data_IF_715741237287
#
_entry.id   IF_715741237287
#
_cell.length_a   1.000
_cell.length_b   1.000
_cell.length_c   1.000
_cell.angle_alpha   90.00
_cell.angle_beta   90.00
_cell.angle_gamma   90.00
#
_symmetry.space_group_name_H-M   'P 1'
#
loop_
_entity.id
_entity.type
_entity.pdbx_description
1 polymer ?
#
# COMPACT_ATOMS: atom_id res chain seq x y z
N UNK A 1 14.24 11.02 -25.82
CA UNK A 1 13.52 9.97 -24.38
C UNK A 1 13.23 11.11 -23.79
N UNK A 2 12.50 11.33 -23.75
CA UNK A 2 11.61 12.80 -22.85
C UNK A 2 11.37 12.39 -21.64
N UNK A 3 12.30 12.62 -20.51
CA UNK A 3 11.95 12.57 -19.26
C UNK A 3 11.62 14.06 -18.76
N UNK A 4 10.07 14.09 -18.16
CA UNK A 4 9.58 15.61 -17.79
C UNK A 4 9.92 15.55 -16.50
N UNK A 5 10.52 16.53 -16.18
CA UNK A 5 10.38 16.80 -14.17
C UNK A 5 9.78 18.46 -14.60
N UNK A 6 7.87 17.86 -14.01
CA UNK A 6 7.26 19.21 -13.22
C UNK A 6 7.46 19.54 -12.04
N UNK A 7 7.66 20.94 -11.34
CA UNK A 7 8.12 21.49 -10.16
C UNK A 7 6.34 22.13 -10.37
N UNK A 8 6.17 21.83 -8.81
CA UNK A 8 4.98 22.40 -8.50
C UNK A 8 5.61 23.05 -6.97
N UNK A 9 4.67 24.38 -6.63
CA UNK A 9 4.93 24.83 -5.00
C UNK A 9 6.07 25.56 -5.11
N UNK A 10 6.03 26.27 -3.69
CA UNK A 10 6.89 27.73 -3.34
C UNK A 10 8.50 26.91 -2.61
N UNK A 11 8.62 27.25 -1.35
CA UNK A 11 9.82 27.10 -0.92
C UNK A 11 9.97 25.49 -0.43
N UNK A 12 9.31 24.72 -0.99
CA UNK A 12 9.55 23.48 -1.17
C UNK A 12 9.09 22.74 -2.22
N UNK A 13 10.12 22.70 -3.21
CA UNK A 13 9.61 22.51 -4.82
C UNK A 13 9.68 20.78 -4.63
N UNK A 14 8.21 20.13 -5.14
CA UNK A 14 7.88 18.82 -5.60
C UNK A 14 8.39 18.63 -7.55
N UNK A 15 9.12 17.40 -7.40
CA UNK A 15 9.56 17.40 -8.64
C UNK A 15 9.24 15.75 -8.92
N UNK A 16 8.39 15.50 -10.37
CA UNK A 16 7.89 14.21 -10.73
C UNK A 16 8.36 13.65 -11.98
N UNK A 17 8.65 12.23 -11.81
CA UNK A 17 8.74 11.64 -13.06
C UNK A 17 7.90 10.45 -13.91
N UNK A 18 8.20 10.46 -14.83
CA UNK A 18 6.85 9.66 -15.54
C UNK A 18 7.81 8.44 -16.39
N UNK A 19 7.00 6.91 -16.62
CA UNK A 19 7.29 6.23 -17.90
C UNK A 19 6.32 6.51 -19.01
N UNK A 20 6.77 5.82 -20.09
CA UNK A 20 6.40 5.90 -21.58
C UNK A 20 4.74 6.12 -21.34
N UNK A 21 3.94 5.79 -20.46
CA UNK A 21 2.82 5.88 -20.48
C UNK A 21 2.07 6.71 -19.81
N UNK A 22 2.89 7.91 -19.47
CA UNK A 22 2.82 9.21 -18.37
C UNK A 22 1.97 8.36 -16.93
N UNK A 23 2.59 7.17 -16.82
CA UNK A 23 2.34 6.93 -15.24
C UNK A 23 3.90 7.82 -14.24
N UNK A 24 3.58 8.09 -12.98
CA UNK A 24 4.10 8.74 -12.43
C UNK A 24 5.02 7.37 -11.58
N UNK A 25 6.63 7.73 -11.93
CA UNK A 25 7.30 6.61 -10.99
C UNK A 25 8.33 7.71 -10.44
N UNK A 26 8.20 8.44 -10.15
CA UNK A 26 9.22 9.57 -8.87
C UNK A 26 8.08 10.49 -8.47
N UNK A 27 8.36 10.60 -7.10
CA UNK A 27 7.76 12.00 -6.43
C UNK A 27 9.18 11.98 -5.21
N UNK A 28 9.59 13.30 -5.68
CA UNK A 28 10.57 13.86 -5.15
C UNK A 28 10.69 15.29 -4.33
N UNK A 29 10.72 15.57 -3.27
CA UNK A 29 10.82 16.87 -2.59
C UNK A 29 12.16 16.50 -1.68
N UNK A 30 13.03 18.43 -0.99
CA UNK A 30 13.81 17.84 -0.07
C UNK A 30 13.61 17.52 1.51
N UNK A 31 11.86 17.53 1.36
CA UNK A 31 11.67 16.48 3.07
C UNK A 31 11.18 15.16 2.45
N UNK A 32 10.96 14.91 1.32
CA UNK A 32 10.05 13.31 1.07
C UNK A 32 10.44 13.10 -0.58
N UNK A 33 10.95 11.66 -0.65
CA UNK A 33 10.63 10.63 -1.73
C UNK A 33 10.00 9.57 -1.70
N UNK A 34 9.50 9.49 -2.92
CA UNK A 34 8.32 8.07 -3.04
C UNK A 34 8.46 7.96 -4.37
N UNK A 35 9.06 6.61 -4.65
CA UNK A 35 9.23 5.51 -6.02
C UNK A 35 7.94 4.33 -6.49
N UNK A 36 7.20 5.13 -7.52
CA UNK A 36 6.59 3.79 -7.87
C UNK A 36 6.95 2.58 -8.99
N UNK A 37 6.48 1.55 -8.87
CA UNK A 37 6.97 0.39 -9.69
C UNK A 37 5.29 -0.18 -10.23
N UNK A 38 5.69 -0.93 -11.51
CA UNK A 38 4.56 -1.14 -12.51
C UNK A 38 5.05 -2.93 -12.84
N UNK A 39 5.21 -2.74 -14.45
CA UNK A 39 5.95 -3.45 -14.88
C UNK A 39 7.65 -3.74 -15.05
N UNK A 40 8.01 -2.88 -14.29
CA UNK A 40 9.56 -2.76 -13.54
C UNK A 40 9.33 -3.81 -13.01
N UNK A 41 10.54 -4.78 -12.76
CA UNK A 41 10.83 -5.57 -11.31
C UNK A 41 11.37 -4.86 -10.30
N UNK A 42 10.87 -5.43 -9.25
CA UNK A 42 10.67 -4.77 -7.76
C UNK A 42 11.26 -6.44 -6.73
N UNK A 43 11.79 -5.66 -5.94
CA UNK A 43 12.15 -6.97 -4.75
C UNK A 43 10.87 -7.51 -3.98
N UNK A 44 10.23 -8.44 -4.69
CA UNK A 44 9.11 -9.08 -3.83
C UNK A 44 7.98 -8.73 -4.45
N UNK A 45 7.86 -7.60 -5.87
CA UNK A 45 7.01 -7.04 -6.37
C UNK A 45 6.21 -8.10 -7.60
N UNK A 46 4.95 -8.11 -7.70
CA UNK A 46 4.81 -8.62 -9.03
C UNK A 46 4.62 -7.86 -10.22
N UNK A 47 5.09 -7.67 -11.18
CA UNK A 47 5.64 -6.65 -12.72
C UNK A 47 3.81 -6.55 -12.75
N UNK A 48 3.38 -5.12 -13.11
CA UNK A 48 1.99 -5.38 -13.02
C UNK A 48 2.04 -4.09 -14.67
N UNK A 49 1.88 -5.22 -15.87
CA UNK A 49 2.22 -4.40 -17.28
C UNK A 49 0.66 -3.46 -17.55
N UNK A 50 -0.10 -3.45 -16.62
CA UNK A 50 -1.76 -3.15 -17.52
C UNK A 50 -1.48 -1.67 -16.43
N UNK A 51 -0.76 -1.57 -15.76
CA UNK A 51 -0.89 0.10 -14.88
C UNK A 51 -1.14 0.02 -13.81
N UNK A 52 -1.35 -1.67 -13.21
CA UNK A 52 -1.55 -1.39 -11.15
C UNK A 52 -0.31 -0.99 -11.34
N UNK A 53 0.11 -0.26 -9.23
CA UNK A 53 1.09 -0.17 -8.69
C UNK A 53 1.54 -1.44 -8.16
N UNK A 54 2.90 -1.96 -8.41
CA UNK A 54 3.37 -3.51 -7.97
C UNK A 54 3.91 -2.95 -6.77
N UNK A 55 5.16 -2.12 -6.71
CA UNK A 55 5.32 -1.61 -5.27
C UNK A 55 5.57 -0.06 -4.89
N UNK A 56 5.33 -0.06 -3.54
CA UNK A 56 5.85 1.47 -3.52
C UNK A 56 7.15 1.72 -2.87
N UNK A 57 8.21 2.55 -2.70
CA UNK A 57 9.29 2.34 -1.72
C UNK A 57 8.88 4.13 -1.47
N UNK A 58 8.94 4.61 0.03
CA UNK A 58 8.90 5.98 0.29
C UNK A 58 10.17 6.59 1.06
N UNK A 59 10.26 7.50 1.29
CA UNK A 59 11.25 7.62 2.66
C UNK A 59 10.98 9.64 3.20
N UNK A 60 10.39 9.72 4.45
CA UNK A 60 10.92 10.74 4.86
C UNK A 60 12.42 11.31 5.63
N UNK A 61 12.59 12.47 5.17
CA UNK A 61 13.73 13.13 5.64
C UNK A 61 14.15 12.99 7.16
N UNK A 62 15.12 12.22 7.27
CA UNK A 62 15.92 11.38 8.76
C UNK A 62 14.93 10.85 9.18
N UNK A 63 13.77 9.42 8.13
CA UNK A 63 13.65 8.38 8.66
C UNK A 63 14.12 6.99 7.62
N UNK A 64 14.04 6.05 8.26
CA UNK A 64 14.34 4.57 7.34
C UNK A 64 13.40 4.68 5.94
N UNK A 65 13.88 3.88 5.29
CA UNK A 65 13.32 3.69 4.06
C UNK A 65 11.81 2.94 4.06
N UNK A 66 10.85 3.22 3.94
CA UNK A 66 9.46 2.45 4.41
C UNK A 66 9.08 1.84 2.68
N UNK A 67 8.72 0.65 2.57
CA UNK A 67 7.51 0.51 1.05
C UNK A 67 6.36 -0.76 1.24
N UNK A 68 5.84 -0.80 0.35
CA UNK A 68 4.94 -2.28 0.44
C UNK A 68 5.08 -2.80 -1.05
N UNK A 69 4.75 -4.16 -1.38
CA UNK A 69 4.77 -5.13 -2.19
C UNK A 69 2.92 -4.69 -2.35
N UNK A 70 2.54 -4.57 -3.57
CA UNK A 70 1.52 -5.12 -3.95
C UNK A 70 0.60 -6.11 -4.50
N UNK A 71 0.01 -7.03 -4.24
CA UNK A 71 -0.58 -8.08 -4.75
C UNK A 71 -1.92 -8.00 -5.13
N UNK A 72 -2.32 -8.92 -6.13
CA UNK A 72 -3.81 -8.51 -7.20
C UNK A 72 -4.09 -10.02 -7.35
N UNK A 73 -5.08 -10.01 -7.16
CA UNK A 73 -6.21 -11.09 -7.17
C UNK A 73 -6.51 -11.46 -8.67
N UNK A 74 -7.32 -12.49 -9.03
CA UNK A 74 -6.84 -12.79 -10.73
C UNK A 74 -7.76 -11.83 -11.29
N UNK A 75 -8.37 -10.65 -11.21
CA UNK A 75 -9.28 -9.84 -11.58
C UNK A 75 -8.67 -7.97 -11.42
N UNK A 76 -7.84 -8.40 -10.53
CA UNK A 76 -6.74 -7.33 -10.73
C UNK A 76 -7.46 -6.60 -9.67
N UNK A 77 -8.24 -7.25 -8.35
CA UNK A 77 -8.44 -6.26 -7.15
C UNK A 77 -7.13 -6.48 -6.51
N UNK A 78 -6.99 -5.64 -5.15
CA UNK A 78 -5.96 -5.85 -4.27
C UNK A 78 -5.86 -6.48 -3.26
N UNK A 79 -5.33 -7.97 -3.29
CA UNK A 79 -5.35 -8.89 -1.81
C UNK A 79 -4.35 -8.81 -0.74
N UNK A 80 -3.41 -8.08 -1.63
CA UNK A 80 -2.22 -7.50 -0.26
C UNK A 80 -0.92 -6.70 -0.14
N UNK A 81 -1.02 -6.25 0.22
CA UNK A 81 0.06 -4.58 1.05
C UNK A 81 1.08 -5.52 1.63
N UNK A 82 2.17 -6.04 1.41
CA UNK A 82 3.06 -6.41 2.32
C UNK A 82 4.03 -5.01 2.73
N UNK A 83 4.39 -5.26 4.06
CA UNK A 83 5.17 -4.02 4.56
C UNK A 83 6.37 -3.78 4.30
N UNK A 84 7.09 -3.20 4.13
CA UNK A 84 8.69 -3.22 4.35
C UNK A 84 8.99 -2.11 5.08
N UNK A 85 9.99 -1.78 6.11
CA UNK A 85 10.59 -1.31 6.86
C UNK A 85 12.62 -1.68 6.61
N UNK A 86 12.90 -0.29 5.91
CA UNK A 86 14.55 -0.87 5.95
C UNK A 86 14.99 -1.45 4.88
N UNK A 87 14.27 -1.87 3.69
CA UNK A 87 13.81 -2.59 2.86
C UNK A 87 13.44 -3.39 2.70
N UNK A 88 13.48 -4.54 4.01
CA UNK A 88 13.35 -5.60 4.26
C UNK A 88 11.97 -6.01 4.76
N UNK A 89 11.04 -7.12 4.37
CA UNK A 89 9.78 -7.32 4.54
C UNK A 89 9.61 -7.18 6.10
N UNK A 90 8.13 -6.71 6.64
CA UNK A 90 7.72 -6.47 7.72
C UNK A 90 6.39 -7.05 8.08
N UNK A 91 6.27 -7.63 9.38
CA UNK A 91 4.80 -7.61 10.03
C UNK A 91 3.76 -6.87 10.21
N UNK A 92 4.40 -5.70 10.42
CA UNK A 92 4.19 -4.24 11.40
C UNK A 92 2.95 -3.59 10.76
N UNK A 93 3.03 -3.26 9.24
CA UNK A 93 1.59 -2.78 8.61
C UNK A 93 0.96 -3.66 7.51
N UNK A 94 1.13 -4.56 7.38
CA UNK A 94 0.63 -5.60 6.03
C UNK A 94 -0.82 -5.86 5.87
N UNK A 95 -1.40 -5.49 4.91
CA UNK A 95 -3.16 -5.60 5.42
C UNK A 95 -3.73 -7.11 3.88
N UNK A 96 -4.18 -7.17 4.11
CA UNK A 96 -4.74 -8.60 3.37
C UNK A 96 -6.24 -8.43 2.92
N UNK A 97 -6.92 -8.48 2.01
CA UNK A 97 -8.05 -8.18 1.78
C UNK A 97 -8.96 -9.69 0.88
N UNK A 98 -9.89 -10.33 1.08
CA UNK A 98 -10.45 -11.08 -0.16
C UNK A 98 -11.67 -10.83 -0.49
N UNK A 99 -12.42 -11.26 -1.61
CA UNK A 99 -13.30 -10.49 -2.28
C UNK A 99 -14.17 -11.82 -2.66
N UNK A 100 -15.68 -11.82 -2.81
CA UNK A 100 -16.60 -12.40 -3.45
C UNK A 100 -16.13 -11.98 -5.18
N UNK A 101 -16.95 -12.31 -5.83
CA UNK A 101 -16.98 -12.41 -7.56
C UNK A 101 -17.78 -11.19 -8.07
N UNK A 102 -18.45 -10.80 -6.76
CA UNK A 102 -19.13 -9.43 -7.49
C UNK A 102 -18.22 -8.07 -6.99
N UNK A 103 -17.25 -8.44 -6.38
CA UNK A 103 -16.64 -7.20 -5.88
C UNK A 103 -16.59 -6.78 -4.44
N UNK A 104 -17.64 -7.67 -3.56
CA UNK A 104 -17.68 -7.18 -2.49
C UNK A 104 -16.56 -7.88 -1.25
N UNK A 105 -16.32 -6.68 -0.81
CA UNK A 105 -15.27 -7.75 0.49
C UNK A 105 -15.90 -8.35 1.30
N UNK A 106 -15.15 -9.48 1.39
CA UNK A 106 -15.11 -10.92 2.66
C UNK A 106 -14.91 -10.65 4.19
N UNK A 107 -13.40 -10.03 3.35
CA UNK A 107 -12.19 -10.17 4.64
C UNK A 107 -11.20 -8.98 4.45
N UNK A 108 -11.30 -8.35 5.86
CA UNK A 108 -9.66 -7.55 5.74
C UNK A 108 -9.08 -7.60 7.00
N UNK A 109 -8.06 -7.88 6.81
CA UNK A 109 -6.86 -7.73 8.45
C UNK A 109 -5.70 -6.96 7.71
N UNK A 110 -5.98 -6.27 9.03
CA UNK A 110 -4.55 -5.12 9.07
C UNK A 110 -3.36 -5.70 10.35
N UNK A 111 -2.29 -5.31 10.04
CA UNK A 111 -1.15 -5.27 11.08
C UNK A 111 -1.25 -3.89 11.54
N UNK A 112 -0.95 -3.56 13.03
CA UNK A 112 -0.74 -2.04 13.10
C UNK A 112 0.11 -1.86 14.34
N UNK A 113 0.86 -0.81 15.16
CA UNK A 113 0.74 -0.97 16.61
C UNK A 113 -0.73 -1.14 17.14
N UNK A 114 0.09 -1.74 17.94
CA UNK A 114 -1.61 -2.27 19.16
C UNK A 114 -0.93 -1.45 20.57
N UNK A 115 0.01 -1.50 20.94
CA UNK A 115 0.88 -0.55 22.24
C UNK A 115 2.37 -0.51 22.32
N UNK A 116 2.60 0.96 22.59
CA UNK A 116 4.29 0.98 22.40
C UNK A 116 4.62 0.54 21.17
N UNK A 117 5.98 -0.35 21.49
CA UNK A 117 6.67 -1.03 20.13
C UNK A 117 6.25 -2.39 19.78
N UNK A 118 4.74 -2.59 19.89
CA UNK A 118 4.11 -3.87 19.70
C UNK A 118 3.31 -3.70 18.83
N UNK A 119 3.76 -4.81 17.88
CA UNK A 119 2.91 -4.76 16.81
C UNK A 119 1.92 -6.10 16.47
N UNK A 120 0.68 -6.06 16.15
CA UNK A 120 -0.10 -6.70 16.12
C UNK A 120 -1.27 -6.79 14.90
N UNK A 121 -2.12 -7.53 15.19
CA UNK A 121 -3.52 -7.42 14.25
C UNK A 121 -4.40 -6.23 15.05
N UNK A 122 -4.55 -5.18 14.07
CA UNK A 122 -5.43 -4.09 14.75
C UNK A 122 -6.82 -3.96 14.28
N UNK A 123 -7.27 -4.64 13.03
CA UNK A 123 -8.30 -4.83 12.19
C UNK A 123 -8.40 -6.22 12.04
N UNK A 124 -9.43 -7.24 11.86
CA UNK A 124 -9.67 -8.70 11.65
C UNK A 124 -11.52 -8.48 11.43
N UNK A 125 -11.65 -8.44 10.14
CA UNK A 125 -12.93 -7.57 9.73
C UNK A 125 -13.70 -8.52 8.94
N UNK A 126 -14.77 -9.24 8.93
CA UNK A 126 -15.94 -10.05 8.19
C UNK A 126 -16.81 -9.70 8.00
N UNK A 127 -17.18 -9.39 6.55
CA UNK A 127 -18.06 -8.63 5.91
C UNK A 127 -19.04 -9.07 5.32
N UNK A 128 -20.52 -8.87 6.02
CA UNK A 128 -21.54 -9.57 5.59
C UNK A 128 -22.43 -8.80 4.60
N UNK A 129 -23.07 -9.77 3.09
CA UNK A 129 -23.96 -9.02 2.73
C UNK A 129 -25.51 -9.41 2.43
N UNK A 130 -26.44 -8.39 2.05
CA UNK A 130 -27.98 -9.12 1.30
C UNK A 130 -27.75 -8.64 0.15
N UNK A 131 -27.25 -9.73 -0.80
CA UNK A 131 -26.85 -9.20 -2.28
C UNK A 131 -25.69 -8.53 -2.57
N UNK A 132 -25.43 -6.99 -2.64
CA UNK A 132 -24.36 -6.31 -2.68
C UNK A 132 -24.56 -5.12 -1.55
N UNK A 133 -25.52 -5.52 -1.03
CA UNK A 133 -25.55 -4.45 0.27
C UNK A 133 -25.17 -4.54 1.18
N UNK A 134 -24.14 -4.10 2.01
CA UNK A 134 -23.46 -4.21 3.20
C UNK A 134 -24.43 -4.45 4.44
N UNK A 135 -24.74 -5.65 5.36
CA UNK A 135 -25.75 -5.67 6.38
C UNK A 135 -25.06 -5.67 7.54
N UNK A 136 -23.56 -6.14 7.58
CA UNK A 136 -22.67 -6.01 8.64
C UNK A 136 -21.53 -6.32 8.69
N UNK A 137 -20.53 -5.93 9.89
CA UNK A 137 -19.28 -5.48 9.68
C UNK A 137 -19.05 -6.77 10.74
N UNK A 138 -18.11 -7.80 11.25
CA UNK A 138 -17.82 -8.13 12.40
C UNK A 138 -16.17 -7.99 12.75
N UNK A 139 -15.64 -7.29 13.75
CA UNK A 139 -14.26 -7.44 14.08
C UNK A 139 -14.14 -8.49 14.77
N UNK A 140 -12.44 -9.06 14.94
CA UNK A 140 -11.91 -10.09 15.30
C UNK A 140 -11.04 -10.10 16.35
N UNK A 141 -10.45 -8.91 16.21
CA UNK A 141 -9.24 -8.43 16.62
C UNK A 141 -9.39 -7.96 18.06
N UNK A 142 -8.19 -8.94 18.53
CA UNK A 142 -8.18 -8.42 20.27
C UNK A 142 -8.45 -6.97 20.70
N UNK A 143 -9.42 -6.70 21.73
CA UNK A 143 -9.67 -5.27 22.30
C UNK A 143 -8.35 -4.97 23.14
N UNK A 144 -6.83 -5.02 22.92
CA UNK A 144 -6.10 -4.01 23.58
C UNK A 144 -6.31 -3.55 24.59
N UNK A 145 -6.77 -3.58 25.78
CA UNK A 145 -7.78 -2.86 27.06
C UNK A 145 -6.16 -1.88 27.07
N UNK A 146 -6.52 -0.35 27.28
CA UNK A 146 -5.39 0.45 26.98
C UNK A 146 -5.17 0.80 28.82
N UNK A 147 -4.03 0.09 29.47
CA UNK A 147 -3.79 0.34 30.94
C UNK A 147 -2.36 1.40 30.84
#
# INVERSE_FOLDING_TARGET
MRIATERRGGFLPSAYAYNLRSWVTHISSPLFSQRLSYGEPSDGGQPRYGGGVSAMDWQAAGDSLRGYRYQYDALGRLAAADYREGGLPSDRYVTEYSYDLMGNILTLSRSGKVYDEIYGVTDDLTYQYDGNRLIRVTNHAADTPAY
#
